data_IF_740165203149
#
_entry.id   IF_740165203149
#
_cell.length_a   1.000
_cell.length_b   1.000
_cell.length_c   1.000
_cell.angle_alpha   90.00
_cell.angle_beta   90.00
_cell.angle_gamma   90.00
#
_symmetry.space_group_name_H-M   'P 1'
#
loop_
_entity.id
_entity.type
_entity.pdbx_description
1 polymer ?
#
# COMPACT_ATOMS: atom_id res chain seq x y z
N UNK A 1 3.83 24.56 3.97
CA UNK A 1 4.18 25.29 5.22
C UNK A 1 4.10 23.49 6.23
N UNK A 2 2.56 23.19 6.42
CA UNK A 2 2.48 22.11 7.18
C UNK A 2 3.14 20.38 6.85
N UNK A 3 3.22 20.09 5.47
CA UNK A 3 4.02 19.36 5.26
C UNK A 3 5.67 19.72 5.05
N UNK A 4 6.00 20.89 4.95
CA UNK A 4 7.65 21.25 5.16
C UNK A 4 7.66 20.74 6.71
N UNK A 5 7.03 21.47 7.89
CA UNK A 5 7.17 21.30 8.69
C UNK A 5 7.43 19.80 9.27
N UNK A 6 6.31 18.24 8.34
CA UNK A 6 6.48 17.63 8.90
C UNK A 6 7.73 17.08 8.35
N UNK A 7 8.38 17.34 7.33
CA UNK A 7 9.06 16.86 6.52
C UNK A 7 10.82 17.07 7.39
N UNK A 8 10.83 18.13 7.66
CA UNK A 8 11.86 18.50 8.78
C UNK A 8 11.86 17.63 10.01
N UNK A 9 10.97 17.76 10.92
CA UNK A 9 10.89 16.40 12.12
C UNK A 9 11.05 15.25 11.31
N UNK A 10 10.59 14.27 10.43
CA UNK A 10 10.31 13.33 9.59
C UNK A 10 12.22 13.01 9.37
N UNK A 11 12.97 14.09 9.00
CA UNK A 11 14.09 13.47 8.82
C UNK A 11 14.97 14.20 10.00
N UNK A 12 14.41 14.98 10.66
CA UNK A 12 14.96 15.06 12.66
C UNK A 12 15.18 13.28 13.28
N UNK A 13 14.10 12.58 13.14
CA UNK A 13 13.90 11.56 13.22
C UNK A 13 14.53 10.72 12.93
N UNK A 14 14.59 10.55 12.00
CA UNK A 14 15.49 9.41 10.66
C UNK A 14 16.97 9.70 10.57
N UNK A 15 17.65 10.34 10.60
CA UNK A 15 18.98 11.22 10.32
C UNK A 15 19.69 10.73 11.28
N UNK A 16 19.52 10.39 12.57
CA UNK A 16 20.27 9.04 13.11
C UNK A 16 20.61 8.20 13.00
N UNK A 17 19.50 7.58 12.54
CA UNK A 17 18.97 6.08 12.20
C UNK A 17 19.84 6.06 11.35
N UNK A 18 19.79 6.69 9.95
CA UNK A 18 20.53 6.06 8.68
C UNK A 18 21.77 6.55 8.72
N UNK A 19 21.85 7.35 9.50
CA UNK A 19 23.80 8.31 10.25
C UNK A 19 24.47 6.30 10.64
N UNK A 20 23.58 5.82 11.42
CA UNK A 20 24.07 4.29 11.87
C UNK A 20 24.27 3.44 11.17
N UNK A 21 23.43 3.25 10.19
CA UNK A 21 22.99 2.31 8.74
C UNK A 21 24.16 2.51 7.71
N UNK A 22 24.62 3.64 7.79
CA UNK A 22 25.59 3.88 6.50
C UNK A 22 26.00 3.64 5.41
N UNK A 23 26.94 2.26 5.96
CA UNK A 23 27.69 1.27 5.99
C UNK A 23 26.86 0.24 4.84
N UNK A 24 24.90 0.14 5.16
CA UNK A 24 24.39 -0.81 4.31
C UNK A 24 24.38 -0.51 2.95
N UNK A 25 23.53 -1.15 2.16
CA UNK A 25 23.42 -0.47 0.77
C UNK A 25 22.22 -0.48 1.06
N UNK A 26 21.55 0.87 0.29
CA UNK A 26 20.11 0.81 0.59
C UNK A 26 19.10 -0.16 -0.24
N UNK A 27 19.45 -0.59 -1.02
CA UNK A 27 18.52 -1.69 -1.88
C UNK A 27 18.42 -3.80 -0.71
N UNK A 28 19.36 -3.38 0.54
CA UNK A 28 19.47 -4.70 1.40
C UNK A 28 18.19 -3.98 2.02
N UNK A 29 18.18 -2.90 2.49
CA UNK A 29 17.00 -2.99 3.47
C UNK A 29 15.43 -3.08 2.83
N UNK A 30 15.21 -2.88 1.32
CA UNK A 30 14.50 -3.02 0.01
C UNK A 30 14.28 -4.59 0.51
N UNK A 31 14.85 -5.26 0.10
CA UNK A 31 15.03 -7.15 -0.06
C UNK A 31 14.40 -7.59 1.40
N UNK A 32 15.26 -7.28 2.14
CA UNK A 32 14.56 -7.23 3.72
C UNK A 32 12.68 -6.95 4.30
N UNK A 33 12.86 -6.32 3.78
CA UNK A 33 11.11 -5.31 3.93
C UNK A 33 10.50 -6.27 3.45
N UNK A 34 10.73 -7.28 2.31
CA UNK A 34 9.91 -7.92 1.59
C UNK A 34 9.54 -9.37 2.25
N UNK A 35 10.05 -10.11 2.52
CA UNK A 35 9.64 -11.67 3.55
C UNK A 35 9.45 -10.51 4.73
N UNK A 36 9.93 -10.13 5.27
CA UNK A 36 9.55 -9.66 6.76
C UNK A 36 7.53 -9.65 6.52
N UNK A 37 7.37 -8.27 5.58
CA UNK A 37 6.20 -8.25 5.21
C UNK A 37 5.19 -9.23 4.92
N UNK A 38 6.16 -10.51 4.03
CA UNK A 38 5.29 -11.54 3.90
C UNK A 38 5.02 -12.62 4.72
N UNK A 39 5.37 -12.43 5.75
CA UNK A 39 5.70 -13.30 6.99
C UNK A 39 4.85 -12.43 8.04
N UNK A 40 4.60 -11.32 8.03
CA UNK A 40 3.58 -10.32 8.74
C UNK A 40 2.48 -11.02 7.97
N UNK A 41 1.98 -11.05 7.01
CA UNK A 41 1.08 -11.25 6.43
C UNK A 41 0.94 -12.38 6.56
N UNK A 42 1.29 -13.73 6.30
CA UNK A 42 1.53 -15.21 6.80
C UNK A 42 0.73 -15.39 8.48
N UNK A 43 1.54 -14.43 9.10
CA UNK A 43 0.84 -14.53 10.69
C UNK A 43 -0.58 -14.22 10.82
N UNK A 44 -0.80 -13.26 9.94
CA UNK A 44 -2.60 -13.19 10.04
C UNK A 44 -3.31 -13.99 9.51
N UNK A 45 -2.74 -14.84 8.12
CA UNK A 45 -4.06 -15.50 7.65
C UNK A 45 -3.91 -16.95 8.47
N UNK A 46 -2.73 -17.22 9.10
CA UNK A 46 -2.87 -18.43 9.61
C UNK A 46 -3.28 -18.04 11.80
N UNK A 47 -3.39 -16.80 11.84
CA UNK A 47 -4.06 -17.20 13.32
C UNK A 47 -5.25 -17.39 13.87
N UNK A 48 -5.35 -18.59 14.48
CA UNK A 48 -6.60 -18.96 14.79
C UNK A 48 -7.23 -18.08 15.43
N UNK A 49 -8.89 -18.36 15.51
CA UNK A 49 -9.23 -17.41 16.87
C UNK A 49 -9.31 -17.69 18.32
N UNK A 50 -8.33 -17.65 18.99
CA UNK A 50 -7.91 -18.44 20.05
C UNK A 50 -6.61 -17.47 20.77
N UNK A 51 -6.73 -17.20 22.26
CA UNK A 51 -5.32 -16.22 22.33
C UNK A 51 -3.81 -16.59 21.98
N UNK A 52 -3.63 -17.91 21.69
CA UNK A 52 -2.47 -17.98 20.43
C UNK A 52 -2.37 -17.23 19.66
N UNK A 53 -3.53 -17.35 18.40
CA UNK A 53 -3.75 -16.11 17.40
C UNK A 53 -3.80 -14.90 17.73
N UNK A 54 -4.25 -14.23 19.22
CA UNK A 54 -3.86 -13.01 19.67
C UNK A 54 -2.39 -12.58 19.27
N UNK A 55 -1.77 -13.89 20.03
CA UNK A 55 -0.23 -13.15 19.76
C UNK A 55 0.50 -13.64 18.65
N UNK A 56 -0.02 -14.58 17.63
CA UNK A 56 0.35 -13.92 16.49
C UNK A 56 0.31 -13.23 15.77
N UNK A 57 -1.24 -12.49 15.75
CA UNK A 57 -1.22 -11.18 14.93
C UNK A 57 -0.68 -9.64 15.73
N UNK A 58 -0.40 -10.06 17.10
CA UNK A 58 0.55 -9.20 17.80
C UNK A 58 2.35 -8.94 17.08
N UNK A 59 2.51 -10.56 16.54
CA UNK A 59 3.85 -10.52 16.29
C UNK A 59 3.64 -10.21 14.73
N UNK A 60 2.58 -10.07 14.20
CA UNK A 60 1.92 -9.96 12.52
C UNK A 60 2.16 -8.56 12.39
N UNK A 61 1.72 -7.78 13.18
CA UNK A 61 1.72 -6.60 13.51
C UNK A 61 3.03 -5.84 13.75
N UNK A 62 3.83 -6.44 14.35
CA UNK A 62 5.25 -6.20 14.40
C UNK A 62 6.52 -6.62 13.35
N UNK A 63 6.07 -7.60 12.79
CA UNK A 63 7.02 -7.50 11.97
C UNK A 63 6.64 -6.93 10.19
N UNK A 64 5.49 -6.59 9.98
CA UNK A 64 4.52 -5.39 9.19
C UNK A 64 4.65 -4.16 9.32
N UNK A 65 5.07 -3.75 10.42
CA UNK A 65 5.70 -2.23 11.15
C UNK A 65 6.73 -1.84 11.11
N UNK A 66 7.52 -3.54 11.32
CA UNK A 66 9.43 -2.88 11.17
C UNK A 66 9.58 -3.30 9.89
N UNK A 67 8.73 -4.03 8.75
CA UNK A 67 8.81 -4.07 6.97
C UNK A 67 8.76 -2.61 6.62
N UNK A 68 7.89 -1.84 7.17
CA UNK A 68 7.61 -0.59 6.57
C UNK A 68 8.36 0.13 7.31
N UNK A 69 8.90 0.22 8.07
CA UNK A 69 10.01 1.05 8.82
C UNK A 69 11.25 0.74 8.22
N UNK A 70 11.93 -0.14 8.06
CA UNK A 70 12.76 -0.39 6.85
C UNK A 70 12.45 0.32 5.39
N UNK A 71 11.81 0.01 4.68
CA UNK A 71 10.94 0.79 3.45
C UNK A 71 11.19 2.37 3.82
N UNK A 72 10.49 2.86 4.39
CA UNK A 72 10.63 4.13 4.88
C UNK A 72 12.07 4.82 5.02
N UNK A 73 13.50 3.85 5.40
CA UNK A 73 14.30 4.22 5.63
C UNK A 73 15.41 3.89 4.29
N UNK A 74 14.85 3.43 3.51
CA UNK A 74 15.97 2.93 2.37
C UNK A 74 15.63 4.23 1.60
N UNK A 75 15.11 4.95 1.29
CA UNK A 75 15.60 6.07 0.41
C UNK A 75 16.03 7.48 1.01
N UNK A 76 16.09 7.48 2.32
CA UNK A 76 16.61 8.52 2.97
C UNK A 76 18.27 8.11 3.22
N UNK A 77 18.46 6.31 3.36
CA UNK A 77 19.43 6.15 3.02
C UNK A 77 20.14 6.14 1.75
N UNK A 78 19.61 6.12 0.66
CA UNK A 78 20.09 5.82 -0.57
C UNK A 78 20.57 7.73 -0.98
N UNK A 79 19.73 8.55 -0.26
CA UNK A 79 20.28 9.92 -0.63
C UNK A 79 21.38 10.38 -0.08
N UNK A 80 21.41 9.91 1.28
CA UNK A 80 22.95 10.52 2.16
C UNK A 80 24.11 9.76 1.73
N UNK A 81 23.80 8.25 1.32
CA UNK A 81 25.33 7.43 0.66
C UNK A 81 25.30 7.35 -0.59
N UNK A 82 24.68 9.07 -1.49
CA UNK A 82 24.61 8.63 -3.07
C UNK A 82 24.42 8.22 -3.78
N UNK A 83 23.64 6.66 -3.11
CA UNK A 83 23.52 5.38 -3.94
C UNK A 83 21.76 5.25 -4.61
N UNK A 84 21.37 6.85 -5.30
CA UNK A 84 20.11 6.60 -5.69
C UNK A 84 20.30 6.02 -6.87
N UNK A 85 19.11 5.09 -7.41
CA UNK A 85 19.51 4.37 -8.55
C UNK A 85 18.01 4.06 -8.89
N UNK A 86 17.73 4.06 -10.44
CA UNK A 86 15.92 4.17 -10.91
C UNK A 86 15.87 2.17 -10.42
N UNK A 87 17.03 1.29 -10.47
CA UNK A 87 16.44 -0.01 -10.01
C UNK A 87 15.90 0.34 -8.56
N UNK A 88 16.34 1.15 -7.52
CA UNK A 88 16.29 1.03 -6.11
C UNK A 88 14.41 1.59 -6.59
N UNK A 89 13.98 2.95 -7.39
CA UNK A 89 12.92 2.91 -7.20
C UNK A 89 12.09 2.29 -7.44
N UNK A 90 11.90 1.68 -8.48
CA UNK A 90 11.96 0.36 -9.60
C UNK A 90 11.45 -0.84 -7.94
N UNK A 91 12.51 -1.05 -7.61
CA UNK A 91 12.32 -2.57 -6.46
C UNK A 91 11.59 -2.18 -5.33
N UNK A 92 11.78 -0.37 -4.81
CA UNK A 92 10.82 -0.03 -3.78
C UNK A 92 8.95 -0.01 -4.13
N UNK A 93 8.81 0.69 -5.68
CA UNK A 93 7.47 0.62 -5.87
C UNK A 93 6.83 -0.79 -5.91
N UNK A 94 7.64 -1.88 -6.68
CA UNK A 94 7.22 -3.41 -7.12
C UNK A 94 6.75 -3.52 -5.61
N UNK A 95 7.65 -3.89 -5.06
CA UNK A 95 7.71 -4.89 -3.26
C UNK A 95 6.26 -4.05 -2.41
N UNK A 96 6.21 -2.87 -2.83
CA UNK A 96 4.85 -1.87 -2.26
C UNK A 96 4.02 -2.47 -3.14
N UNK A 97 3.66 -2.73 -3.72
CA UNK A 97 2.31 -3.61 -4.46
C UNK A 97 2.55 -4.77 -4.52
N UNK A 98 3.28 -5.78 -4.34
CA UNK A 98 3.36 -6.72 -3.75
C UNK A 98 2.50 -7.06 -2.39
N UNK A 99 3.53 -5.74 -1.37
CA UNK A 99 2.92 -6.66 0.16
C UNK A 99 1.31 -6.09 0.10
N UNK A 100 1.10 -4.93 -0.38
CA UNK A 100 -0.45 -4.15 -0.35
C UNK A 100 -1.05 -5.29 -1.01
N UNK A 101 -1.00 -5.66 -2.01
CA UNK A 101 -1.63 -7.10 -2.53
C UNK A 101 -2.15 -8.49 -1.20
N UNK A 102 -0.82 -8.78 -0.66
CA UNK A 102 -0.30 -10.16 0.00
C UNK A 102 -1.10 -9.96 1.42
N UNK A 103 -0.75 -8.25 1.97
CA UNK A 103 -1.48 -8.32 3.31
C UNK A 103 -3.09 -8.50 3.35
N UNK A 104 -3.65 -7.47 2.02
CA UNK A 104 -5.57 -7.61 1.96
C UNK A 104 -5.81 -9.36 1.94
N UNK A 105 -4.99 -9.90 0.87
CA UNK A 105 -5.10 -11.07 0.73
C UNK A 105 -5.19 -11.88 1.96
N UNK A 106 -4.01 -11.98 2.65
CA UNK A 106 -4.54 -12.29 3.58
C UNK A 106 -5.33 -12.28 4.99
N UNK A 107 -5.31 -10.77 5.28
CA UNK A 107 -6.36 -10.95 5.80
C UNK A 107 -7.58 -11.06 5.72
N UNK A 108 -8.19 -10.96 4.22
CA UNK A 108 -9.27 -11.10 3.88
C UNK A 108 -9.78 -13.18 3.92
N UNK A 109 -8.34 -13.73 3.50
CA UNK A 109 -8.13 -14.95 3.76
C UNK A 109 -8.42 -15.83 5.17
N UNK A 110 -7.99 -14.96 5.99
CA UNK A 110 -7.70 -15.38 7.54
C UNK A 110 -9.36 -15.54 8.24
N UNK A 111 -9.36 -16.67 9.15
CA UNK A 111 -10.32 -17.07 9.78
C UNK A 111 -11.22 -15.47 10.28
N UNK A 112 -10.78 -14.45 10.28
CA UNK A 112 -11.44 -13.23 10.72
C UNK A 112 -12.67 -12.64 9.41
N UNK A 113 -12.22 -13.16 8.24
CA UNK A 113 -13.02 -12.76 7.08
C UNK A 113 -13.56 -13.82 6.45
N UNK A 114 -13.15 -14.87 6.19
CA UNK A 114 -13.27 -16.32 5.51
C UNK A 114 -13.55 -16.16 4.25
N UNK A 115 -12.89 -15.19 3.13
CA UNK A 115 -13.57 -15.10 2.15
C UNK A 115 -12.13 -14.54 1.43
N UNK A 116 -11.36 -15.75 0.96
CA UNK A 116 -10.38 -15.21 -0.13
C UNK A 116 -10.78 -14.62 -1.56
N UNK A 117 -12.13 -14.28 -1.69
CA UNK A 117 -12.28 -14.32 -3.02
C UNK A 117 -12.65 -12.47 -3.01
N UNK A 118 -13.24 -12.11 -1.98
CA UNK A 118 -13.23 -10.81 -1.73
C UNK A 118 -11.57 -9.85 -1.76
N UNK A 119 -10.73 -10.79 -1.01
CA UNK A 119 -9.39 -10.84 -0.60
C UNK A 119 -9.24 -10.20 -2.48
N UNK A 120 -9.06 -10.98 -2.90
CA UNK A 120 -8.44 -10.97 -4.43
C UNK A 120 -9.25 -9.84 -5.24
N UNK A 121 -10.28 -9.48 -5.04
CA UNK A 121 -11.30 -8.50 -5.50
C UNK A 121 -10.62 -6.90 -4.99
N UNK A 122 -10.41 -7.26 -3.85
CA UNK A 122 -9.58 -5.87 -3.52
C UNK A 122 -8.43 -5.39 -3.03
N UNK A 123 -7.83 -6.74 -3.25
CA UNK A 123 -6.10 -6.69 -3.87
C UNK A 123 -6.13 -6.04 -5.36
N UNK A 124 -6.80 -6.32 -6.33
CA UNK A 124 -6.96 -6.23 -7.78
C UNK A 124 -7.37 -4.36 -7.77
N UNK A 125 -8.60 -4.43 -7.00
CA UNK A 125 -9.15 -2.66 -7.05
C UNK A 125 -7.70 -1.61 -6.50
N UNK A 126 -7.37 -2.25 -5.80
CA UNK A 126 -6.16 -1.42 -4.95
C UNK A 126 -4.92 -1.32 -6.20
N UNK A 127 -4.63 -2.95 -6.29
CA UNK A 127 -3.44 -2.19 -7.30
C UNK A 127 -3.67 -2.40 -9.28
N UNK A 128 -5.45 -2.18 -9.42
CA UNK A 128 -5.65 -1.11 -10.23
C UNK A 128 -5.68 0.38 -10.19
N UNK A 129 -6.00 0.85 -9.09
CA UNK A 129 -5.97 2.35 -8.68
C UNK A 129 -4.65 2.38 -8.52
N UNK A 130 -3.74 2.21 -8.05
CA UNK A 130 -1.94 2.16 -8.87
C UNK A 130 -1.66 2.26 -9.89
N UNK A 131 -2.27 1.16 -10.88
CA UNK A 131 -1.86 1.18 -12.18
C UNK A 131 -2.19 2.86 -12.96
N UNK A 132 -3.11 2.71 -12.39
CA UNK A 132 -3.46 4.39 -13.15
C UNK A 132 -2.84 5.56 -12.71
N UNK A 133 -2.31 5.49 -11.55
CA UNK A 133 -1.09 6.54 -11.30
C UNK A 133 0.06 6.49 -12.37
N UNK A 134 0.58 5.22 -12.42
CA UNK A 134 1.61 4.50 -13.02
C UNK A 134 1.20 5.15 -15.10
N UNK A 135 0.41 4.79 -15.39
CA UNK A 135 0.03 5.25 -16.48
C UNK A 135 -0.50 6.53 -16.76
N UNK A 136 -1.01 7.18 -15.68
CA UNK A 136 -1.28 8.95 -15.90
C UNK A 136 0.74 9.48 -16.43
N UNK A 137 1.10 8.88 -15.18
CA UNK A 137 2.85 9.08 -15.38
C UNK A 137 3.44 8.67 -16.70
N UNK A 138 3.44 7.61 -17.30
CA UNK A 138 3.76 7.65 -18.77
C UNK A 138 3.09 8.14 -19.79
N UNK A 139 2.16 8.18 -20.05
CA UNK A 139 1.21 9.28 -21.07
C UNK A 139 1.51 10.85 -20.43
N UNK A 140 1.17 11.05 -19.49
CA UNK A 140 1.35 12.61 -19.56
C UNK A 140 2.56 13.19 -18.66
N UNK A 141 3.16 12.01 -18.42
CA UNK A 141 4.69 12.79 -17.86
C UNK A 141 4.26 13.46 -15.94
N UNK A 142 3.27 13.26 -15.79
CA UNK A 142 2.71 13.36 -14.09
C UNK A 142 1.82 12.45 -13.65
N UNK A 143 2.45 12.46 -12.15
CA UNK A 143 2.21 11.23 -11.29
C UNK A 143 1.06 11.79 -10.99
N UNK A 144 0.08 11.33 -10.73
CA UNK A 144 -1.28 11.37 -9.78
C UNK A 144 -1.10 10.88 -8.61
N UNK A 145 -1.56 11.24 -7.46
CA UNK A 145 -1.51 10.99 -5.98
C UNK A 145 -3.15 10.98 -5.34
N UNK A 146 -3.59 11.67 -5.83
CA UNK A 146 -5.05 11.65 -5.21
C UNK A 146 -5.71 10.01 -5.24
N UNK A 147 -6.54 10.15 -4.42
CA UNK A 147 -7.42 8.92 -3.83
C UNK A 147 -7.06 8.13 -2.22
N UNK A 148 -7.31 7.27 -2.29
CA UNK A 148 -7.20 6.53 -0.86
C UNK A 148 -5.49 5.70 -0.87
N UNK A 149 -4.81 6.22 -0.05
CA UNK A 149 -3.25 6.44 -0.53
C UNK A 149 -2.47 5.02 0.12
N UNK A 150 -1.51 4.42 -0.25
CA UNK A 150 -0.59 3.49 0.74
C UNK A 150 -0.86 3.39 1.69
N UNK A 151 -0.36 5.07 2.49
CA UNK A 151 -0.53 4.94 3.50
C UNK A 151 -1.42 5.14 4.27
N UNK A 152 -2.32 5.61 3.90
CA UNK A 152 -3.81 5.21 4.80
C UNK A 152 -3.92 3.78 4.85
N UNK A 153 -4.42 2.89 4.02
CA UNK A 153 -4.14 1.44 3.93
C UNK A 153 -3.39 0.89 4.92
N UNK A 154 -1.92 1.23 4.92
CA UNK A 154 -1.21 0.79 6.02
C UNK A 154 -1.27 0.91 7.28
N UNK A 155 -1.48 2.03 7.40
CA UNK A 155 -1.84 2.19 9.31
C UNK A 155 -3.02 1.67 9.09
N UNK A 156 -4.34 1.86 8.27
CA UNK A 156 -5.65 0.72 8.49
C UNK A 156 -5.25 -0.67 8.75
N UNK A 157 -4.53 -1.07 7.90
CA UNK A 157 -3.81 -2.69 8.07
C UNK A 157 -3.14 -3.01 9.54
N UNK A 158 -2.30 -2.36 9.95
CA UNK A 158 -1.64 -2.14 11.25
C UNK A 158 -2.27 -2.10 12.00
N UNK A 159 -3.37 -1.03 12.65
CA UNK A 159 -4.12 -1.11 13.13
C UNK A 159 -5.10 -1.97 13.59
N UNK A 160 -5.78 -2.48 11.99
CA UNK A 160 -7.06 -3.46 12.61
C UNK A 160 -5.97 -4.97 13.01
N UNK A 161 -5.08 -5.47 12.70
CA UNK A 161 -4.65 -5.99 13.13
C UNK A 161 -4.17 -6.39 14.40
N UNK A 162 -3.66 -5.18 15.23
CA UNK A 162 -3.00 -5.06 16.32
C UNK A 162 -5.16 -5.36 17.08
N UNK A 163 -5.64 -4.02 16.71
CA UNK A 163 -7.15 -4.33 17.30
C UNK A 163 -7.92 -5.74 17.31
N UNK A 164 -7.81 -6.59 16.60
CA UNK A 164 -8.36 -8.03 16.63
C UNK A 164 -7.58 -8.22 17.36
N UNK A 165 -6.07 -8.40 17.79
CA UNK A 165 -5.03 -9.41 18.46
C UNK A 165 -5.81 -8.61 19.79
N UNK A 166 -6.33 -7.43 20.43
CA UNK A 166 -6.68 -7.30 21.19
C UNK A 166 -7.76 -7.29 22.13
N UNK A 167 -9.19 -7.62 20.38
CA UNK A 167 -10.25 -8.19 20.86
C UNK A 167 -10.35 -9.40 21.54
N UNK A 168 -9.53 -10.52 20.66
CA UNK A 168 -9.18 -12.10 21.37
C UNK A 168 -9.04 -12.17 22.59
N UNK A 169 -7.97 -11.27 23.47
CA UNK A 169 -7.37 -11.10 24.24
C UNK A 169 -7.98 -10.46 25.40
N UNK A 170 -8.89 -9.80 24.97
CA UNK A 170 -10.20 -9.11 25.91
C UNK A 170 -11.70 -10.22 25.32
N UNK A 171 -11.39 -10.96 25.20
CA UNK A 171 -12.92 -11.56 24.57
C UNK A 171 -14.06 -10.96 23.94
N UNK A 172 -13.43 -9.84 23.60
CA UNK A 172 -14.43 -9.03 22.96
C UNK A 172 -14.97 -9.68 21.11
N UNK A 173 -16.58 -10.04 21.28
CA UNK A 173 -16.74 -10.75 19.99
C UNK A 173 -16.81 -9.45 19.08
N UNK A 174 -17.30 -10.41 17.85
CA UNK A 174 -17.81 -9.52 16.59
C UNK A 174 -19.23 -9.06 16.66
N UNK A 175 -19.00 -7.86 16.23
CA UNK A 175 -20.40 -7.14 16.45
C UNK A 175 -21.36 -7.36 15.20
N UNK A 176 -21.56 -8.89 15.22
CA UNK A 176 -22.37 -9.83 13.92
C UNK A 176 -21.99 -9.59 12.76
N UNK A 177 -22.71 -10.22 11.64
CA UNK A 177 -22.26 -10.30 9.98
C UNK A 177 -22.78 -8.94 9.10
N UNK A 178 -21.90 -8.40 8.12
CA UNK A 178 -22.75 -7.94 7.53
C UNK A 178 -24.23 -8.51 5.99
N UNK A 179 -24.93 -7.42 6.27
CA UNK A 179 -26.05 -7.47 5.60
C UNK A 179 -25.86 -8.15 3.93
N UNK A 180 -27.05 -8.92 2.97
CA UNK A 180 -26.98 -9.00 2.42
C UNK A 180 -25.81 -10.48 1.68
N UNK A 181 -25.32 -9.91 0.45
CA UNK A 181 -24.75 -10.62 0.28
C UNK A 181 -22.82 -11.28 0.80
N UNK A 182 -22.85 -10.20 1.78
CA UNK A 182 -21.62 -10.21 2.28
C UNK A 182 -22.21 -11.20 4.48
N UNK A 183 -23.20 -11.45 3.99
CA UNK A 183 -23.49 -12.43 5.60
C UNK A 183 -23.41 -13.42 6.48
N UNK A 184 -21.71 -13.85 5.59
CA UNK A 184 -21.31 -14.61 5.96
C UNK A 184 -19.88 -14.24 6.52
N UNK A 185 -19.78 -12.97 6.27
CA UNK A 185 -18.45 -12.07 6.89
C UNK A 185 -18.73 -11.43 8.25
N UNK A 186 -17.80 -11.74 9.43
CA UNK A 186 -17.94 -10.85 10.59
C UNK A 186 -17.65 -9.34 10.43
N UNK A 187 -18.22 -8.91 11.30
CA UNK A 187 -18.14 -7.49 11.44
C UNK A 187 -17.04 -7.34 12.72
N UNK A 188 -16.16 -7.54 11.65
CA UNK A 188 -14.70 -6.94 12.90
C UNK A 188 -13.53 -6.32 12.86
N UNK A 189 -12.43 -5.51 13.63
CA UNK A 189 -11.63 -4.91 12.60
C UNK A 189 -10.82 -5.44 11.74
N UNK A 190 -10.80 -6.16 11.36
CA UNK A 190 -9.83 -7.30 10.20
C UNK A 190 -11.19 -6.84 8.73
N UNK A 191 -12.25 -7.27 8.52
CA UNK A 191 -13.30 -7.07 7.64
C UNK A 191 -13.15 -6.00 7.36
N UNK A 192 -13.54 -4.71 8.39
CA UNK A 192 -13.94 -3.50 8.12
C UNK A 192 -12.70 -2.76 7.15
N UNK A 193 -11.59 -3.44 7.24
CA UNK A 193 -10.31 -2.64 6.80
C UNK A 193 -10.35 -3.51 5.75
N UNK A 194 -10.47 -4.81 4.86
CA UNK A 194 -10.78 -4.91 4.10
C UNK A 194 -11.72 -4.78 3.12
N UNK A 195 -12.81 -4.44 3.44
CA UNK A 195 -14.11 -3.57 3.11
C UNK A 195 -13.52 -2.33 2.40
N UNK A 196 -13.23 -1.63 3.64
CA UNK A 196 -12.57 0.16 3.33
C UNK A 196 -11.67 0.10 2.08
N UNK A 197 -10.77 -1.35 1.93
CA UNK A 197 -9.60 -0.98 1.00
C UNK A 197 -9.84 -1.41 0.11
N UNK A 198 -11.33 -2.46 -0.22
CA UNK A 198 -12.07 -2.81 -1.55
C UNK A 198 -12.49 -1.34 -2.31
N UNK A 199 -13.39 -0.76 -1.40
CA UNK A 199 -14.17 0.26 -1.53
C UNK A 199 -13.08 1.50 -1.80
N UNK A 200 -12.42 1.82 -0.87
CA UNK A 200 -10.69 2.82 -1.11
C UNK A 200 -9.66 2.59 -2.73
N UNK A 201 -9.82 1.22 -2.94
CA UNK A 201 -9.18 1.08 -4.24
C UNK A 201 -9.92 1.54 -5.77
N UNK A 202 -11.41 1.45 -5.25
CA UNK A 202 -12.60 1.68 -6.48
C UNK A 202 -12.34 3.14 -6.39
N UNK A 203 -12.45 3.77 -5.67
CA UNK A 203 -12.77 5.31 -5.53
C UNK A 203 -11.54 5.67 -5.79
N UNK A 204 -10.15 5.13 -5.71
CA UNK A 204 -9.11 5.43 -6.36
C UNK A 204 -8.71 5.38 -7.66
N UNK A 205 -9.26 4.33 -8.14
CA UNK A 205 -9.47 4.12 -9.38
C UNK A 205 -10.29 4.80 -10.47
N UNK A 206 -11.26 5.18 -9.97
CA UNK A 206 -12.32 6.03 -10.38
C UNK A 206 -11.58 7.71 -10.67
N UNK A 207 -11.63 7.97 -9.90
CA UNK A 207 -10.98 9.37 -9.27
C UNK A 207 -9.22 9.84 -10.39
N UNK A 208 -8.69 8.75 -10.18
CA UNK A 208 -7.45 8.86 -11.16
C UNK A 208 -8.10 8.93 -12.68
N UNK A 209 -8.78 7.90 -13.20
CA UNK A 209 -9.37 7.84 -13.83
C UNK A 209 -9.74 9.26 -14.82
N UNK A 210 -10.96 9.37 -13.74
CA UNK A 210 -11.23 11.27 -14.65
C UNK A 210 -10.19 11.78 -14.53
N UNK A 211 -9.57 12.37 -13.63
CA UNK A 211 -8.50 12.79 -13.51
C UNK A 211 -7.55 12.86 -14.99
N UNK A 212 -6.86 12.15 -15.35
CA UNK A 212 -5.67 11.32 -16.48
C UNK A 212 -6.29 11.89 -17.46
N UNK A 213 -7.71 11.63 -17.44
CA UNK A 213 -8.35 11.98 -18.46
C UNK A 213 -8.51 14.01 -19.28
N UNK A 214 -9.12 14.24 -17.90
CA UNK A 214 -9.06 15.78 -18.00
C UNK A 214 -7.25 16.08 -18.40
N UNK A 215 -6.52 16.13 -17.77
CA UNK A 215 -5.35 16.12 -17.87
C UNK A 215 -4.53 15.91 -19.27
N UNK A 216 -4.73 14.48 -19.78
CA UNK A 216 -4.13 14.15 -21.37
C UNK A 216 -4.69 14.48 -22.28
N UNK A 217 -6.19 14.67 -21.85
CA UNK A 217 -7.16 15.69 -23.25
C UNK A 217 -6.52 17.50 -23.38
N UNK A 218 -6.63 17.98 -22.16
CA UNK A 218 -5.73 19.12 -22.28
C UNK A 218 -4.18 19.22 -22.74
N UNK A 219 -3.44 18.01 -22.33
CA UNK A 219 -2.06 18.43 -23.43
C UNK A 219 -2.35 17.78 -24.87
N UNK A 220 -3.21 16.93 -24.92
CA UNK A 220 -3.60 16.69 -26.58
C UNK A 220 -3.91 17.71 -27.66
N UNK A 221 -5.28 18.93 -26.68
CA UNK A 221 -4.97 20.33 -27.14
C UNK A 221 -3.87 21.34 -27.32
N UNK A 222 -3.13 21.30 -26.18
CA UNK A 222 -1.77 22.14 -26.09
C UNK A 222 -0.98 21.67 -27.24
N UNK A 223 -0.50 20.55 -27.39
CA UNK A 223 0.41 19.75 -28.47
C UNK A 223 0.00 17.96 -28.72
N UNK A 224 -1.27 18.30 -30.00
CA UNK A 224 -1.45 17.07 -30.72
C UNK A 224 -0.87 16.43 -31.09
N UNK A 225 -0.76 15.30 -31.02
CA UNK A 225 0.26 14.08 -31.75
C UNK A 225 -0.13 14.31 -33.06
N UNK A 226 1.30 13.89 -33.77
CA UNK A 226 1.48 14.03 -35.49
C UNK A 226 0.53 13.17 -36.03
N UNK A 227 -0.06 13.03 -37.17
CA UNK A 227 -1.02 12.73 -37.39
C UNK A 227 -0.37 11.61 -38.26
N UNK A 228 -0.62 10.32 -38.70
CA UNK A 228 0.06 9.60 -39.29
C UNK A 228 -0.22 9.52 -40.99
N UNK A 229 -1.40 10.50 -41.17
CA UNK A 229 -1.22 11.07 -42.76
C UNK A 229 -1.47 12.80 -42.97
N UNK A 230 -1.15 13.39 -41.97
CA UNK A 230 -0.81 14.67 -42.05
C UNK A 230 0.35 15.44 -43.48
N UNK A 231 -0.03 16.01 -44.10
CA UNK A 231 0.59 16.39 -45.51
C UNK A 231 2.14 16.75 -44.81
N UNK A 232 3.04 16.36 -45.65
CA UNK A 232 4.45 16.65 -45.10
C UNK A 232 4.50 18.21 -45.41
N UNK A 233 4.66 19.01 -44.46
CA UNK A 233 4.95 20.13 -45.15
C UNK A 233 6.83 20.52 -45.71
N UNK A 234 5.88 20.43 -47.10
CA UNK A 234 7.32 20.74 -48.00
C UNK A 234 7.89 21.61 -47.25
N UNK A 235 9.17 21.87 -47.10
CA UNK A 235 10.43 22.42 -46.78
C UNK A 235 10.58 23.14 -48.22
#
# INVERSE_FOLDING_TARGET
MALEKFRSTWESIVNPVVDSISTWKPSTLTWITLPLGVLGGLAVLMAPNTPYGANMLFGGTILITFAITLDALDGPLARRTGQVTRWGDYLDHTFDRLLDAVWIVCMAGSVFVGDFTLGLAAAWLILLGSYMGTQAQAVAGSRNYRGFGRADRTILTIVSIALMGAFIHFEVGDFGTYPGMLDHIPINPISIVVLISAFGGLWTFLIRFVQAQHEIQNIDREDPLPQPNAPKETE
#
